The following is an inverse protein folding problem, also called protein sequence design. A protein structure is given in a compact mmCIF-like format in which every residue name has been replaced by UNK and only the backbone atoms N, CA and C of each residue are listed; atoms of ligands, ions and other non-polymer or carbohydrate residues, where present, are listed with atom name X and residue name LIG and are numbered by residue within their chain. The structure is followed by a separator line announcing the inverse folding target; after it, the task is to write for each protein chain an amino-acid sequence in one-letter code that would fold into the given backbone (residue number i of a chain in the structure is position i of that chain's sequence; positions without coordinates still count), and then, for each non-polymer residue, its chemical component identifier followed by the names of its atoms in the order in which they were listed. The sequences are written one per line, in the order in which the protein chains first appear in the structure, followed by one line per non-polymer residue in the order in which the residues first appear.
data_IF_284323635069
#
_entry.id   IF_284323635069
#
_cell.length_a   1.000
_cell.length_b   1.000
_cell.length_c   1.000
_cell.angle_alpha   90.00
_cell.angle_beta   90.00
_cell.angle_gamma   90.00
#
_symmetry.space_group_name_H-M   'P 1'
#
loop_
_entity.id
_entity.type
_entity.pdbx_description
1 polymer ?
#
# COMPACT_ATOMS: atom_id res chain seq x y z
N UNK A 1 4.96 3.46 25.99
CA UNK A 1 6.00 2.75 27.10
C UNK A 1 7.04 3.66 27.03
N UNK A 2 8.47 3.01 25.82
CA UNK A 2 9.70 3.91 26.21
C UNK A 2 9.76 5.58 26.91
N UNK A 3 8.53 6.18 26.58
CA UNK A 3 9.00 7.53 26.71
C UNK A 3 8.20 7.69 28.37
N UNK A 4 7.04 6.68 29.18
CA UNK A 4 6.35 7.44 29.83
C UNK A 4 6.43 5.97 31.18
N UNK A 5 7.01 5.20 30.27
CA UNK A 5 7.10 4.12 31.66
C UNK A 5 7.98 2.85 31.36
N UNK A 6 8.99 3.21 31.35
CA UNK A 6 10.58 2.58 30.66
C UNK A 6 10.49 1.05 31.37
N UNK A 7 10.29 1.51 32.54
CA UNK A 7 10.28 0.21 33.91
C UNK A 7 9.74 -1.18 33.48
N UNK A 8 8.58 -0.44 32.43
CA UNK A 8 7.60 -1.60 32.15
C UNK A 8 7.88 -2.49 31.22
N UNK A 9 8.97 -1.72 30.21
CA UNK A 9 8.97 -2.55 28.75
C UNK A 9 10.54 -2.69 29.66
N UNK A 10 11.53 -2.67 30.00
CA UNK A 10 12.54 -3.40 30.88
C UNK A 10 12.36 -4.70 31.24
N UNK A 11 10.88 -4.75 32.25
CA UNK A 11 10.45 -5.58 32.71
C UNK A 11 9.64 -6.87 31.67
N UNK A 12 10.19 -6.69 30.05
CA UNK A 12 9.57 -7.75 28.92
C UNK A 12 7.53 -8.11 29.48
N UNK A 13 7.32 -5.96 29.71
CA UNK A 13 5.45 -5.99 29.80
C UNK A 13 4.95 -6.42 28.41
N UNK A 14 5.73 -5.98 27.43
CA UNK A 14 5.05 -5.78 26.16
C UNK A 14 5.18 -6.96 25.78
N UNK A 15 3.74 -7.57 24.58
CA UNK A 15 3.88 -8.78 24.10
C UNK A 15 3.29 -8.34 23.10
N UNK A 16 3.02 -9.11 21.74
CA UNK A 16 2.26 -9.57 21.11
C UNK A 16 1.92 -10.93 20.64
N UNK A 17 0.44 -10.77 19.72
CA UNK A 17 0.16 -12.83 19.10
C UNK A 17 1.11 -11.91 17.74
N UNK A 18 1.37 -13.01 16.78
CA UNK A 18 2.12 -13.29 15.84
C UNK A 18 1.11 -13.81 14.93
N UNK A 19 0.10 -13.62 14.09
CA UNK A 19 -0.69 -14.51 13.24
C UNK A 19 -0.18 -14.71 12.00
N UNK A 20 -0.87 -15.86 11.30
CA UNK A 20 -0.13 -16.21 9.78
C UNK A 20 -0.98 -15.24 9.20
N UNK A 21 0.29 -15.17 8.22
CA UNK A 21 -0.09 -14.00 7.03
C UNK A 21 -0.52 -14.79 5.65
N UNK A 22 -0.52 -16.06 5.48
CA UNK A 22 -0.57 -16.85 4.27
C UNK A 22 -1.17 -18.16 4.90
N UNK A 23 -1.42 -18.79 4.14
CA UNK A 23 -1.76 -20.14 4.08
C UNK A 23 -1.67 -20.42 2.58
N UNK A 24 -1.36 -22.03 2.60
CA UNK A 24 -1.32 -22.84 1.12
C UNK A 24 -1.19 -24.20 1.56
N UNK A 25 -3.03 -24.73 0.63
CA UNK A 25 -3.11 -26.09 0.86
C UNK A 25 -3.33 -26.63 -0.22
N UNK A 26 -3.07 -28.08 -0.06
CA UNK A 26 -2.79 -29.31 -1.14
C UNK A 26 -3.40 -30.51 -0.61
N UNK A 27 -5.02 -30.74 -0.91
CA UNK A 27 -5.13 -32.44 -0.29
C UNK A 27 -5.53 -31.87 1.35
N UNK A 28 -5.01 -32.58 2.08
CA UNK A 28 -4.53 -32.60 3.64
C UNK A 28 -3.48 -31.98 4.03
N UNK A 29 -2.51 -31.38 3.38
CA UNK A 29 -1.14 -31.00 3.43
C UNK A 29 -1.58 -29.46 3.65
N UNK A 30 -1.39 -28.37 4.99
CA UNK A 30 -1.56 -26.97 5.24
C UNK A 30 -0.43 -26.68 5.71
N UNK A 31 0.05 -25.55 5.26
CA UNK A 31 1.40 -24.79 5.63
C UNK A 31 1.16 -23.36 5.71
N UNK A 32 1.47 -22.95 7.20
CA UNK A 32 1.37 -21.21 7.61
C UNK A 32 2.18 -20.39 7.49
N UNK A 33 2.56 -19.62 6.58
CA UNK A 33 3.54 -18.36 6.66
C UNK A 33 3.33 -16.99 7.67
N UNK A 34 3.92 -16.53 8.03
CA UNK A 34 3.85 -15.76 9.25
C UNK A 34 4.86 -14.24 8.63
N UNK A 35 5.43 -14.75 7.43
CA UNK A 35 6.13 -13.36 6.61
C UNK A 35 6.02 -14.07 5.39
N UNK A 36 6.36 -12.70 4.40
CA UNK A 36 6.26 -12.61 3.12
C UNK A 36 7.25 -13.84 2.41
N UNK A 37 8.56 -13.41 3.36
CA UNK A 37 9.85 -13.70 2.98
C UNK A 37 9.71 -15.28 2.80
N UNK A 38 8.98 -16.36 4.25
CA UNK A 38 9.28 -17.27 4.26
C UNK A 38 8.70 -18.11 3.13
N UNK A 39 7.00 -17.62 2.40
CA UNK A 39 6.31 -17.55 1.53
C UNK A 39 6.71 -17.63 0.00
N UNK A 40 7.86 -16.75 -0.36
CA UNK A 40 8.41 -16.43 -1.08
C UNK A 40 9.62 -17.75 -1.40
N UNK A 41 10.20 -17.77 -0.04
CA UNK A 41 11.67 -19.02 -0.15
C UNK A 41 11.05 -19.89 -0.34
N UNK A 42 9.28 -20.68 0.05
CA UNK A 42 9.31 -21.86 -0.34
C UNK A 42 8.34 -21.64 -1.72
N UNK A 43 7.90 -20.66 -1.96
CA UNK A 43 7.49 -20.95 -3.66
C UNK A 43 8.68 -21.12 -4.50
N UNK A 44 10.00 -20.28 -4.20
CA UNK A 44 11.00 -20.96 -5.60
C UNK A 44 11.42 -21.88 -5.35
N UNK A 45 11.42 -22.74 -4.13
CA UNK A 45 12.34 -23.99 -4.00
C UNK A 45 11.07 -25.28 -4.48
N UNK A 46 9.94 -24.80 -4.43
CA UNK A 46 8.53 -25.62 -4.74
C UNK A 46 7.96 -26.36 -5.99
N UNK A 47 7.92 -26.87 -6.59
CA UNK A 47 7.66 -27.57 -7.86
C UNK A 47 5.98 -27.24 -7.78
N UNK A 48 5.84 -26.54 -8.66
CA UNK A 48 3.87 -26.52 -9.13
C UNK A 48 3.24 -25.74 -7.87
N UNK A 49 3.90 -24.89 -6.82
CA UNK A 49 3.38 -24.04 -5.86
C UNK A 49 1.92 -23.64 -6.21
N UNK A 50 2.06 -23.05 -7.53
CA UNK A 50 0.97 -22.73 -8.24
C UNK A 50 -0.43 -23.31 -8.43
N UNK A 51 -0.13 -24.81 -8.04
CA UNK A 51 -1.16 -25.25 -8.09
C UNK A 51 -1.73 -25.66 -6.47
N UNK A 52 -1.07 -24.95 -5.43
CA UNK A 52 -1.78 -25.14 -4.61
C UNK A 52 -3.03 -23.86 -4.13
N UNK A 53 -3.87 -23.75 -3.33
CA UNK A 53 -4.84 -22.98 -2.83
C UNK A 53 -3.62 -21.92 -1.88
N UNK A 54 -4.39 -20.83 -2.48
CA UNK A 54 -3.20 -19.62 -1.48
C UNK A 54 -4.26 -18.73 -0.58
N UNK A 55 -4.48 -18.61 0.04
CA UNK A 55 -5.60 -17.74 1.10
C UNK A 55 -4.43 -16.30 1.85
N UNK A 56 -4.80 -14.97 1.63
CA UNK A 56 -3.93 -14.26 2.12
C UNK A 56 -4.78 -13.50 3.41
N UNK A 57 -4.03 -13.09 4.25
CA UNK A 57 -4.61 -12.89 5.76
C UNK A 57 -3.87 -11.56 6.39
N UNK A 58 -4.52 -10.27 6.11
CA UNK A 58 -4.04 -8.91 5.79
C UNK A 58 -4.39 -8.21 7.07
N UNK A 59 -5.65 -8.62 7.31
CA UNK A 59 -6.43 -8.25 8.49
C UNK A 59 -7.10 -9.49 9.31
N UNK A 60 -7.06 -9.14 10.39
CA UNK A 60 -7.20 -9.91 11.68
C UNK A 60 -8.83 -10.40 11.78
N UNK A 61 -9.58 -9.52 11.29
CA UNK A 61 -10.89 -10.10 10.30
C UNK A 61 -10.76 -10.91 9.10
N UNK A 62 -10.23 -10.81 8.91
CA UNK A 62 -9.81 -11.99 7.68
C UNK A 62 -9.73 -13.80 7.97
N UNK A 63 -9.63 -13.95 9.46
CA UNK A 63 -9.34 -15.50 9.69
C UNK A 63 -11.04 -15.87 10.45
N UNK A 64 -11.37 -17.28 9.86
CA UNK A 64 -12.36 -17.51 10.53
C UNK A 64 -12.18 -18.12 11.91
N UNK A 65 -13.30 -18.19 12.62
CA UNK A 65 -13.50 -18.35 14.41
C UNK A 65 -12.52 -20.40 14.61
N UNK A 66 -12.78 -21.21 13.34
CA UNK A 66 -12.27 -22.45 13.62
C UNK A 66 -10.39 -22.02 13.12
N UNK A 67 -10.19 -20.80 12.57
CA UNK A 67 -8.83 -20.59 12.07
C UNK A 67 -8.39 -20.49 13.41
N UNK A 68 -8.54 -19.29 14.73
CA UNK A 68 -8.61 -18.21 15.41
C UNK A 68 -8.41 -19.38 16.27
N UNK A 69 -9.55 -20.57 16.59
CA UNK A 69 -9.37 -21.70 17.65
C UNK A 69 -8.05 -22.35 17.85
N UNK A 70 -7.40 -22.46 16.37
CA UNK A 70 -6.67 -23.24 16.41
C UNK A 70 -5.21 -22.76 16.62
N UNK A 71 -5.58 -21.45 16.46
CA UNK A 71 -4.06 -20.65 16.46
C UNK A 71 -4.03 -20.83 17.74
N UNK A 72 -4.86 -20.66 18.30
CA UNK A 72 -5.14 -20.12 20.25
C UNK A 72 -4.60 -21.42 21.15
N UNK A 73 -4.76 -22.38 19.82
CA UNK A 73 -3.73 -23.84 20.99
C UNK A 73 -2.83 -24.01 21.05
N UNK A 74 -1.94 -23.35 19.85
CA UNK A 74 -0.34 -22.57 20.46
C UNK A 74 -0.13 -21.55 19.73
N UNK A 75 -0.27 -20.37 20.57
CA UNK A 75 -0.34 -19.15 20.24
C UNK A 75 1.18 -18.61 19.77
N UNK A 76 1.34 -17.98 18.75
CA UNK A 76 3.06 -17.70 19.21
C UNK A 76 3.17 -16.14 19.61
N UNK A 77 3.04 -16.46 20.73
CA UNK A 77 3.14 -15.17 21.47
C UNK A 77 4.63 -14.15 21.50
N UNK A 78 4.71 -13.53 20.95
CA UNK A 78 6.33 -12.28 20.79
C UNK A 78 6.37 -11.78 22.20
N UNK A 79 7.63 -12.28 23.09
CA UNK A 79 7.95 -11.21 23.85
C UNK A 79 9.11 -10.15 23.80
N UNK A 80 8.28 -8.66 23.98
CA UNK A 80 9.44 -7.77 23.71
C UNK A 80 10.25 -7.66 24.68
N UNK A 81 11.91 -7.51 24.88
CA UNK A 81 12.58 -7.12 26.09
C UNK A 81 13.73 -6.10 25.62
N UNK A 82 13.99 -5.41 26.61
CA UNK A 82 14.57 -4.18 26.37
C UNK A 82 16.44 -4.82 26.49
N UNK A 83 17.13 -4.69 25.28
CA UNK A 83 18.07 -4.75 24.67
C UNK A 83 18.70 -3.29 24.99
N UNK A 84 20.24 -3.35 25.15
CA UNK A 84 21.30 -2.41 25.43
C UNK A 84 21.27 -1.28 24.52
N UNK A 85 20.70 -1.64 23.28
CA UNK A 85 20.33 -0.88 22.21
C UNK A 85 18.80 0.00 22.04
N UNK A 86 17.90 -0.80 22.53
CA UNK A 86 16.56 0.00 22.92
C UNK A 86 16.29 1.57 22.57
N UNK A 87 17.63 2.17 23.63
CA UNK A 87 17.03 3.46 23.57
C UNK A 87 17.74 4.42 22.05
N UNK A 88 18.58 3.82 21.43
CA UNK A 88 19.09 4.28 20.90
C UNK A 88 18.47 4.23 19.27
N UNK A 89 18.01 2.75 19.17
CA UNK A 89 16.61 2.35 18.11
C UNK A 89 15.40 3.13 18.38
N UNK A 90 15.05 2.95 19.41
CA UNK A 90 13.38 4.02 19.34
C UNK A 90 13.68 5.12 19.40
N UNK A 91 15.01 6.40 19.39
CA UNK A 91 15.23 7.86 19.25
C UNK A 91 15.39 7.86 17.57
N UNK A 92 15.76 6.90 17.27
CA UNK A 92 16.04 6.65 15.37
C UNK A 92 14.81 6.79 15.03
N UNK A 93 14.15 5.74 15.32
CA UNK A 93 12.78 5.67 15.12
C UNK A 93 12.05 6.97 14.89
N UNK A 94 11.94 7.18 16.38
CA UNK A 94 10.61 8.09 16.58
C UNK A 94 10.70 9.86 16.77
N UNK A 95 12.52 10.42 16.98
CA UNK A 95 12.42 11.49 16.83
C UNK A 95 12.82 12.61 16.29
N UNK A 96 11.64 13.73 16.53
CA UNK A 96 11.64 14.12 14.64
C UNK A 96 13.18 14.87 14.24
N UNK A 97 14.62 14.96 15.03
CA UNK A 97 15.55 16.07 14.42
C UNK A 97 16.53 15.04 13.87
N UNK A 98 15.85 13.29 14.10
CA UNK A 98 16.82 12.25 13.15
C UNK A 98 16.51 11.93 12.21
N UNK A 99 15.96 12.83 10.90
CA UNK A 99 15.28 12.39 9.75
C UNK A 99 16.48 12.23 8.88
N UNK A 100 17.65 12.58 8.64
CA UNK A 100 18.38 12.31 8.11
C UNK A 100 19.05 10.83 8.02
N UNK A 101 18.80 10.90 9.77
CA UNK A 101 19.81 9.57 9.94
C UNK A 101 18.52 8.26 9.69
N UNK A 102 17.29 8.66 9.59
CA UNK A 102 16.48 7.73 9.07
C UNK A 102 16.61 7.43 7.73
N UNK A 103 16.84 8.53 7.36
CA UNK A 103 17.06 7.95 5.52
C UNK A 103 18.61 6.90 5.49
N UNK A 104 19.18 7.12 6.04
CA UNK A 104 20.71 6.11 5.71
C UNK A 104 20.14 4.85 5.98
N UNK A 105 19.69 5.15 7.71
CA UNK A 105 18.94 3.41 7.89
C UNK A 105 17.73 3.16 7.10
N UNK A 106 16.84 3.62 6.23
CA UNK A 106 16.14 2.94 5.12
C UNK A 106 16.64 2.26 4.16
N UNK A 107 18.08 3.14 4.01
CA UNK A 107 18.94 3.20 2.63
C UNK A 107 19.56 1.75 2.66
N UNK A 108 20.33 1.60 3.95
CA UNK A 108 20.73 0.70 4.31
C UNK A 108 20.54 -0.65 4.44
N UNK A 109 19.34 -0.67 4.71
CA UNK A 109 18.09 -1.96 4.98
C UNK A 109 18.54 -3.05 3.99
N UNK A 110 18.48 -4.02 4.42
CA UNK A 110 18.21 -5.28 3.79
C UNK A 110 17.50 -6.25 4.20
N UNK A 111 16.62 -7.12 3.66
CA UNK A 111 15.50 -8.45 4.39
C UNK A 111 16.63 -9.07 4.98
N UNK A 112 16.60 -9.07 6.35
CA UNK A 112 17.12 -9.94 7.47
C UNK A 112 15.61 -11.33 7.50
N UNK A 113 16.62 -12.40 7.59
CA UNK A 113 15.48 -13.65 7.43
C UNK A 113 15.89 -14.21 8.86
N UNK A 114 14.55 -14.22 9.91
CA UNK A 114 14.65 -14.84 10.82
C UNK A 114 14.26 -14.01 12.21
N UNK A 115 13.71 -12.39 11.78
CA UNK A 115 13.26 -12.31 13.12
C UNK A 115 12.11 -12.45 13.09
N UNK A 116 11.32 -12.89 12.20
CA UNK A 116 10.00 -13.43 12.33
C UNK A 116 9.77 -14.86 13.37
N UNK A 117 10.81 -15.07 13.36
CA UNK A 117 10.51 -16.54 14.30
C UNK A 117 10.95 -16.72 15.59
N UNK A 118 11.89 -15.41 16.24
CA UNK A 118 11.94 -15.19 17.34
C UNK A 118 10.34 -14.90 18.60
N UNK A 119 10.55 -16.12 19.67
CA UNK A 119 9.92 -15.60 20.58
C UNK A 119 10.00 -14.90 21.73
N UNK A 120 10.98 -14.05 21.96
CA UNK A 120 11.66 -13.37 22.95
C UNK A 120 12.86 -12.35 21.80
N UNK A 121 12.15 -11.25 21.22
CA UNK A 121 12.95 -10.17 20.68
C UNK A 121 13.18 -9.06 21.04
N UNK A 122 14.59 -8.53 20.96
CA UNK A 122 15.20 -7.11 21.05
C UNK A 122 14.21 -6.62 20.58
N UNK A 123 13.84 -5.18 21.57
CA UNK A 123 13.37 -4.04 20.77
C UNK A 123 14.52 -3.58 19.72
N UNK A 124 15.33 -3.05 19.90
CA UNK A 124 16.14 -3.24 18.44
C UNK A 124 16.09 -3.32 16.94
N UNK A 125 15.99 -5.46 17.08
CA UNK A 125 15.72 -5.88 16.26
C UNK A 125 14.10 -6.02 15.74
N UNK A 126 13.30 -5.77 16.84
CA UNK A 126 12.27 -5.54 16.13
C UNK A 126 12.01 -4.31 15.29
N UNK A 127 12.90 -3.26 15.74
CA UNK A 127 12.77 -1.61 15.59
C UNK A 127 13.24 -1.65 13.68
N UNK A 128 14.77 -2.52 14.02
CA UNK A 128 15.55 -2.63 12.58
C UNK A 128 15.20 -3.58 11.78
N UNK A 129 14.49 -4.61 11.85
CA UNK A 129 14.45 -5.73 10.78
C UNK A 129 12.61 -5.43 10.29
N UNK A 130 11.39 -5.50 11.46
CA UNK A 130 10.26 -5.42 11.68
C UNK A 130 9.85 -4.40 11.00
N UNK A 131 9.82 -3.36 12.00
CA UNK A 131 8.92 -1.60 11.55
C UNK A 131 9.80 -1.38 11.15
N UNK A 132 11.09 -1.28 10.60
CA UNK A 132 11.36 -0.73 9.28
C UNK A 132 10.43 -0.77 7.54
N UNK A 133 10.13 -2.30 7.59
CA UNK A 133 9.51 -2.27 6.49
C UNK A 133 7.89 -2.23 6.73
N UNK A 134 7.54 -1.48 7.56
CA UNK A 134 6.66 -0.11 7.89
C UNK A 134 7.28 1.13 7.01
N UNK A 135 8.27 1.78 7.38
CA UNK A 135 8.89 3.09 6.74
C UNK A 135 9.61 3.06 5.68
N UNK A 136 9.68 1.58 5.04
CA UNK A 136 9.77 1.42 3.64
C UNK A 136 8.85 1.50 2.73
N UNK A 137 7.77 0.88 2.91
CA UNK A 137 6.29 0.74 2.68
C UNK A 137 5.58 2.30 2.40
N UNK A 138 5.71 3.37 3.78
CA UNK A 138 5.34 4.48 3.87
C UNK A 138 5.97 5.13 2.64
N UNK A 139 7.08 4.81 2.49
CA UNK A 139 8.03 6.35 1.32
C UNK A 139 8.03 5.59 -0.11
N UNK A 140 7.31 4.37 -0.21
CA UNK A 140 6.85 3.53 -1.38
C UNK A 140 5.88 4.40 -2.10
N UNK A 141 4.67 4.34 -0.99
CA UNK A 141 3.43 5.10 -0.87
C UNK A 141 3.26 6.28 -1.50
N UNK A 142 4.20 6.99 -0.04
CA UNK A 142 4.09 8.61 -0.13
C UNK A 142 4.76 9.54 -1.46
N UNK A 143 5.55 8.62 -1.62
CA UNK A 143 6.78 9.25 -2.61
C UNK A 143 6.66 8.87 -3.97
N UNK A 144 6.20 9.61 -5.38
CA UNK A 144 5.88 9.15 -6.30
C UNK A 144 7.16 8.36 -7.20
N UNK A 145 6.85 7.71 -8.18
CA UNK A 145 7.95 7.14 -8.99
C UNK A 145 8.27 8.23 -9.75
N UNK A 146 9.41 8.63 -10.63
CA UNK A 146 10.39 9.35 -11.54
C UNK A 146 9.98 9.04 -12.35
N UNK A 147 9.21 8.15 -13.11
CA UNK A 147 8.54 7.98 -14.47
C UNK A 147 7.66 8.45 -14.40
N UNK A 148 6.54 8.31 -13.89
CA UNK A 148 5.55 8.54 -14.29
C UNK A 148 4.60 9.71 -13.00
N UNK A 149 5.56 10.30 -11.98
CA UNK A 149 5.13 11.42 -11.15
C UNK A 149 3.90 10.77 -10.60
N UNK A 150 3.61 9.70 -10.57
CA UNK A 150 2.34 9.38 -9.71
C UNK A 150 3.14 8.48 -8.78
N UNK A 151 1.88 8.89 -6.84
CA UNK A 151 1.69 7.96 -6.01
C UNK A 151 1.49 6.59 -6.04
N UNK A 152 1.37 5.39 -5.49
CA UNK A 152 0.64 4.23 -5.98
C UNK A 152 -0.76 4.33 -5.97
N UNK A 153 -1.68 5.28 -5.39
CA UNK A 153 -3.01 5.20 -5.16
C UNK A 153 -3.14 6.10 -6.46
N UNK A 154 -2.77 6.87 -6.70
CA UNK A 154 -2.66 7.28 -7.96
C UNK A 154 -3.06 6.54 -9.44
N UNK A 155 -1.61 5.98 -9.04
CA UNK A 155 -2.01 4.57 -10.36
C UNK A 155 -2.75 3.56 -10.24
N UNK A 156 -2.92 3.24 -9.40
CA UNK A 156 -3.87 2.38 -9.15
C UNK A 156 -5.41 2.95 -9.54
N UNK A 157 -5.64 3.99 -9.21
CA UNK A 157 -6.97 4.94 -9.81
C UNK A 157 -7.05 5.08 -11.30
N UNK A 158 -5.85 5.46 -12.17
CA UNK A 158 -5.54 5.84 -13.13
C UNK A 158 -5.70 3.71 -14.08
N UNK A 159 -5.18 3.34 -13.63
CA UNK A 159 -4.71 1.60 -14.08
C UNK A 159 -6.50 1.00 -13.85
N UNK A 160 -7.41 1.08 -12.82
CA UNK A 160 -8.47 0.62 -12.45
C UNK A 160 -9.40 1.22 -13.68
N UNK A 161 -9.33 2.21 -13.79
CA UNK A 161 -9.75 3.49 -14.65
C UNK A 161 -9.70 3.08 -16.39
N UNK A 162 -8.41 2.75 -16.72
CA UNK A 162 -8.73 2.24 -17.86
C UNK A 162 -9.44 0.86 -17.93
N UNK A 163 -9.18 -0.22 -17.13
CA UNK A 163 -9.91 -1.38 -17.29
C UNK A 163 -11.12 -1.23 -17.60
N UNK A 164 -11.73 0.15 -16.20
CA UNK A 164 -13.39 0.36 -16.53
C UNK A 164 -14.29 0.58 -18.06
N UNK A 165 -13.05 1.71 -18.57
CA UNK A 165 -13.63 2.59 -19.78
C UNK A 165 -12.93 2.08 -21.28
N UNK A 166 -11.72 0.94 -20.98
CA UNK A 166 -11.29 0.12 -21.89
C UNK A 166 -10.81 1.03 -23.06
N UNK A 167 -11.20 1.16 -24.21
CA UNK A 167 -10.89 2.01 -25.31
C UNK A 167 -11.49 3.04 -25.68
N UNK A 168 -12.65 3.34 -24.47
CA UNK A 168 -13.62 4.98 -24.42
C UNK A 168 -12.40 5.95 -23.18
N UNK A 169 -12.04 5.19 -23.10
CA UNK A 169 -11.00 6.21 -21.66
C UNK A 169 -10.53 7.58 -22.48
N UNK A 170 -10.95 8.47 -21.93
CA UNK A 170 -10.45 9.92 -22.64
C UNK A 170 -11.20 10.38 -23.66
N UNK A 171 -12.19 9.88 -24.23
CA UNK A 171 -12.93 9.79 -24.80
C UNK A 171 -14.62 11.27 -24.18
N UNK A 172 -15.71 11.33 -25.56
CA UNK A 172 -16.57 12.24 -25.35
C UNK A 172 -17.84 10.67 -24.74
N UNK A 173 -17.20 9.34 -25.06
CA UNK A 173 -18.32 8.29 -24.88
C UNK A 173 -17.73 7.96 -23.42
N UNK A 174 -17.30 8.03 -22.89
CA UNK A 174 -16.57 7.70 -21.62
C UNK A 174 -17.71 7.99 -20.89
N UNK A 175 -18.46 7.12 -20.17
CA UNK A 175 -19.93 7.33 -19.31
C UNK A 175 -19.26 8.23 -17.86
N UNK A 176 -20.17 8.90 -17.15
CA UNK A 176 -19.57 9.66 -16.27
C UNK A 176 -20.33 8.30 -14.59
N UNK A 177 -19.47 8.15 -13.88
CA UNK A 177 -19.70 7.65 -12.86
C UNK A 177 -19.42 8.22 -11.34
N UNK A 178 -19.89 7.72 -10.33
CA UNK A 178 -19.78 8.24 -9.03
C UNK A 178 -18.42 7.77 -8.68
N UNK A 179 -18.09 8.72 -8.13
CA UNK A 179 -16.34 8.67 -7.11
C UNK A 179 -16.20 7.72 -6.68
N UNK A 180 -17.31 7.18 -5.60
CA UNK A 180 -17.15 5.95 -4.90
C UNK A 180 -17.61 4.51 -5.24
N UNK A 181 -18.54 4.67 -6.40
CA UNK A 181 -18.32 3.24 -7.14
C UNK A 181 -17.21 3.20 -8.22
N UNK A 182 -16.22 4.31 -8.54
CA UNK A 182 -14.83 3.92 -9.23
C UNK A 182 -13.99 3.84 -8.24
N UNK A 183 -13.92 4.04 -6.84
CA UNK A 183 -13.12 3.63 -6.18
C UNK A 183 -13.37 2.42 -5.93
N UNK A 184 -14.45 1.77 -5.08
CA UNK A 184 -14.83 0.43 -5.02
C UNK A 184 -14.25 -0.02 -6.56
N UNK A 185 -14.94 0.16 -7.82
CA UNK A 185 -14.19 -1.02 -8.51
C UNK A 185 -12.66 -0.76 -8.88
N UNK A 186 -11.64 0.20 -8.35
CA UNK A 186 -10.54 0.40 -8.49
C UNK A 186 -9.77 -0.65 -7.54
N UNK A 187 -10.62 -0.26 -5.85
CA UNK A 187 -9.87 -1.04 -5.79
C UNK A 187 -9.97 -2.51 -5.05
N UNK A 188 -11.21 -3.29 -6.05
CA UNK A 188 -11.58 -4.86 -6.62
C UNK A 188 -10.74 -4.95 -7.03
N UNK A 189 -10.44 -4.45 -8.71
CA UNK A 189 -9.42 -4.53 -9.62
C UNK A 189 -7.49 -4.39 -9.24
N UNK A 190 -7.27 -3.81 -8.18
CA UNK A 190 -5.60 -3.02 -7.90
C UNK A 190 -5.61 -3.72 -6.56
N UNK A 191 -6.10 -4.48 -6.24
CA UNK A 191 -5.68 -4.97 -4.62
C UNK A 191 -5.48 -3.45 -3.52
N UNK A 192 -6.47 -2.98 -3.82
CA UNK A 192 -5.93 -1.72 -3.10
C UNK A 192 -6.39 -1.91 -1.36
N UNK A 193 -5.47 -1.77 -0.46
CA UNK A 193 -5.93 -2.54 1.15
C UNK A 193 -5.91 -1.22 1.86
N UNK A 194 -5.91 0.80 1.85
CA UNK A 194 -5.86 1.16 2.61
C UNK A 194 -7.79 1.93 2.45
N UNK A 195 -8.24 1.16 2.75
CA UNK A 195 -9.70 1.68 2.59
C UNK A 195 -10.37 2.61 1.25
N UNK A 196 -11.62 2.60 1.11
CA UNK A 196 -12.21 2.81 0.15
C UNK A 196 -11.69 4.58 -0.21
N UNK A 197 -11.97 5.13 1.24
CA UNK A 197 -12.18 6.48 1.38
C UNK A 197 -11.04 7.33 1.31
N UNK A 198 -9.68 6.53 0.98
CA UNK A 198 -8.45 7.27 0.86
C UNK A 198 -8.45 7.27 -0.43
N UNK A 199 -8.91 6.04 -1.59
CA UNK A 199 -8.93 5.75 -3.09
C UNK A 199 -9.90 7.06 -3.26
N UNK A 200 -10.99 7.67 -2.81
CA UNK A 200 -11.85 8.51 -2.74
C UNK A 200 -11.29 9.75 -2.92
N UNK A 201 -10.25 9.81 -1.73
CA UNK A 201 -10.06 11.40 -1.68
C UNK A 201 -8.91 11.76 -2.74
N UNK A 202 -7.78 10.26 -3.09
CA UNK A 202 -7.20 10.44 -3.98
C UNK A 202 -7.55 11.45 -5.15
N UNK A 203 -8.86 10.34 -5.98
CA UNK A 203 -9.41 10.20 -7.35
C UNK A 203 -10.08 12.16 -6.87
N UNK A 204 -10.58 12.30 -5.89
CA UNK A 204 -11.15 13.72 -5.80
C UNK A 204 -9.96 14.73 -5.83
N UNK A 205 -8.48 14.76 -5.51
CA UNK A 205 -7.10 15.65 -5.28
C UNK A 205 -7.21 15.39 -7.06
N UNK A 206 -7.26 14.21 -7.90
CA UNK A 206 -7.17 14.10 -9.59
C UNK A 206 -7.54 14.95 -10.24
N UNK A 207 -8.94 14.99 -9.74
CA UNK A 207 -10.19 15.96 -10.54
C UNK A 207 -10.09 17.27 -10.50
N UNK A 208 -9.69 18.03 -9.35
CA UNK A 208 -9.11 19.78 -8.50
C UNK A 208 -8.76 20.06 -9.77
N UNK A 209 -9.31 21.38 -10.41
CA UNK A 209 -8.74 21.96 -11.41
C UNK A 209 -8.74 23.74 -11.13
N UNK A 210 -9.30 24.22 -9.72
CA UNK A 210 -8.92 25.24 -9.95
C UNK A 210 -7.72 25.83 -9.34
N UNK A 211 -7.25 27.21 -9.57
CA UNK A 211 -5.80 27.70 -9.46
C UNK A 211 -4.86 27.52 -8.35
N UNK A 212 -3.92 27.27 -8.52
CA UNK A 212 -3.19 26.41 -7.96
C UNK A 212 -3.24 24.81 -7.32
N UNK A 213 -3.99 24.28 -8.11
CA UNK A 213 -3.98 22.57 -8.20
C UNK A 213 -3.35 21.84 -9.56
N UNK A 214 -4.39 21.30 -10.21
CA UNK A 214 -3.19 20.31 -10.95
C UNK A 214 -3.60 21.26 -12.13
N UNK A 215 -2.71 21.73 -13.10
CA UNK A 215 -1.99 22.32 -14.51
C UNK A 215 -2.86 21.34 -15.63
N UNK A 216 -2.88 20.19 -15.57
CA UNK A 216 -3.78 19.06 -16.40
C UNK A 216 -4.52 17.89 -15.28
N UNK A 217 -5.59 18.75 -14.68
CA UNK A 217 -6.23 17.35 -13.76
C UNK A 217 -6.63 16.28 -15.05
N UNK A 218 -6.34 14.69 -13.65
CA UNK A 218 -6.48 13.61 -14.60
C UNK A 218 -7.87 13.15 -15.02
N UNK A 219 -8.93 13.51 -14.34
CA UNK A 219 -10.37 13.08 -14.33
C UNK A 219 -11.34 14.42 -14.38
N UNK A 220 -12.58 14.48 -14.79
CA UNK A 220 -13.13 15.59 -14.98
C UNK A 220 -14.22 16.13 -14.06
N UNK A 221 -14.29 16.81 -13.51
CA UNK A 221 -15.37 17.25 -12.47
C UNK A 221 -16.77 17.69 -12.94
N UNK A 222 -17.70 16.46 -12.51
CA UNK A 222 -19.29 16.25 -12.33
C UNK A 222 -19.70 16.53 -11.34
N UNK A 223 -20.01 17.50 -10.96
CA UNK A 223 -20.95 17.86 -9.42
C UNK A 223 -19.40 18.75 -8.43
N UNK A 224 -19.84 19.38 -7.43
CA UNK A 224 -18.54 19.81 -6.31
C UNK A 224 -17.91 19.44 -6.22
N UNK A 225 -16.52 19.35 -6.79
CA UNK A 225 -15.34 19.23 -6.50
C UNK A 225 -14.17 19.57 -5.39
N UNK A 226 -15.18 20.67 -5.02
CA UNK A 226 -14.30 21.51 -3.90
C UNK A 226 -13.66 23.07 -5.10
N UNK A 227 -13.07 23.84 -4.38
CA UNK A 227 -13.34 25.24 -4.81
C UNK A 227 -11.42 25.69 -4.19
N UNK A 228 -10.98 26.67 -4.79
CA UNK A 228 -9.84 27.65 -4.00
C UNK A 228 -9.81 27.81 -2.92
N UNK A 229 -11.23 28.23 -2.54
CA UNK A 229 -11.52 28.85 -0.76
C UNK A 229 -11.22 28.38 0.08
N UNK A 230 -11.52 26.74 -0.08
CA UNK A 230 -11.14 26.13 1.21
C UNK A 230 -9.76 24.92 0.44
N UNK A 231 -8.88 24.98 -0.85
CA UNK A 231 -8.55 24.22 -1.08
C UNK A 231 -9.04 22.73 -1.44
N UNK A 232 -9.22 22.67 -1.95
CA UNK A 232 -10.90 21.65 -2.61
C UNK A 232 -11.38 20.94 -0.98
N UNK A 233 -11.20 21.30 0.27
CA UNK A 233 -11.94 20.82 1.39
C UNK A 233 -13.26 21.03 1.68
N UNK A 234 -13.86 21.63 1.04
CA UNK A 234 -15.12 22.16 0.33
C UNK A 234 -15.86 21.14 -0.40
N UNK A 235 -14.61 20.09 -1.33
CA UNK A 235 -15.73 19.13 -2.19
C UNK A 235 -16.75 18.41 -1.71
N UNK A 236 -17.67 17.97 -2.38
CA UNK A 236 -18.89 17.05 -2.29
C UNK A 236 -18.55 15.63 -1.72
N UNK A 237 -19.72 15.30 -1.17
CA UNK A 237 -19.53 13.69 -0.75
C UNK A 237 -19.42 12.69 -1.93
N UNK A 238 -18.19 11.68 -1.83
CA UNK A 238 -17.94 11.00 -3.20
C UNK A 238 -19.19 10.28 -3.65
N UNK A 239 -20.24 9.91 -3.02
CA UNK A 239 -21.91 9.53 -3.44
C UNK A 239 -22.16 9.64 -4.04
N UNK A 240 -22.36 11.44 -4.33
CA UNK A 240 -22.66 12.52 -5.00
C UNK A 240 -22.22 13.25 -6.24
N UNK A 241 -20.38 13.17 -6.24
CA UNK A 241 -20.02 13.52 -7.20
C UNK A 241 -19.37 12.45 -7.84
N UNK A 242 -19.27 12.87 -9.62
CA UNK A 242 -19.35 11.80 -10.72
C UNK A 242 -17.95 12.03 -11.28
N UNK A 243 -16.95 11.18 -11.97
CA UNK A 243 -15.95 11.85 -12.66
C UNK A 243 -15.98 10.99 -14.20
N UNK A 244 -15.08 11.42 -15.08
CA UNK A 244 -14.56 10.61 -15.87
C UNK A 244 -13.44 11.09 -16.42
N UNK A 245 -12.48 10.08 -17.06
CA UNK A 245 -11.04 10.19 -17.27
C UNK A 245 -10.97 11.65 -18.17
N UNK A 246 -10.26 12.18 -18.26
CA UNK A 246 -10.02 12.88 -19.33
C UNK A 246 -9.62 13.04 -20.74
N UNK A 247 -10.09 14.11 -21.38
CA UNK A 247 -9.76 14.15 -23.30
C UNK A 247 -8.35 13.74 -23.25
N UNK A 248 -7.60 14.20 -22.73
CA UNK A 248 -6.12 13.57 -23.52
C UNK A 248 -5.19 12.41 -22.82
N UNK A 249 -5.89 11.40 -22.03
CA UNK A 249 -5.58 10.20 -21.79
C UNK A 249 -5.55 9.31 -22.71
N UNK A 250 -5.79 9.34 -23.91
CA UNK A 250 -4.98 8.47 -25.30
C UNK A 250 -4.25 8.99 -25.56
N UNK A 251 -3.98 10.47 -25.30
CA UNK A 251 -2.64 10.65 -25.85
C UNK A 251 -1.62 10.89 -25.09
N UNK A 252 -1.54 10.61 -23.87
CA UNK A 252 -0.55 10.60 -22.65
C UNK A 252 -0.50 9.40 -22.49
N UNK A 253 -1.17 8.63 -22.22
CA UNK A 253 -0.87 6.98 -22.20
C UNK A 253 -1.52 5.75 -23.33
N UNK A 254 -0.40 5.40 -23.90
CA UNK A 254 -0.37 4.96 -24.83
C UNK A 254 -0.87 3.47 -24.64
N UNK A 255 -1.70 2.91 -25.24
CA UNK A 255 -1.83 1.41 -25.19
C UNK A 255 -0.94 0.45 -25.52
N UNK A 256 -0.04 1.00 -26.84
CA UNK A 256 0.82 0.43 -27.48
C UNK A 256 2.29 0.14 -26.78
N UNK A 257 2.33 0.79 -25.01
CA UNK A 257 3.41 0.63 -24.01
C UNK A 257 2.76 -0.38 -23.07
N UNK A 258 1.38 -0.85 -22.73
CA UNK A 258 1.34 -1.83 -22.11
C UNK A 258 1.95 -2.67 -22.02
N UNK A 259 2.54 -3.60 -23.15
CA UNK A 259 3.31 -4.74 -23.10
C UNK A 259 5.11 -4.50 -22.53
N UNK A 260 5.35 -3.22 -22.30
CA UNK A 260 6.09 -2.99 -21.50
C UNK A 260 6.50 -2.56 -20.22
N UNK A 261 5.00 -2.82 -19.69
CA UNK A 261 4.94 -2.48 -18.34
C UNK A 261 5.64 -3.25 -17.42
N UNK A 262 5.87 -3.95 -16.68
CA UNK A 262 6.79 -4.52 -15.75
C UNK A 262 5.31 -4.14 -14.53
N UNK A 263 4.14 -5.29 -14.43
CA UNK A 263 3.13 -5.57 -13.63
C UNK A 263 3.60 -5.48 -12.36
N UNK A 264 2.82 -5.07 -11.10
CA UNK A 264 2.49 -5.38 -9.63
C UNK A 264 1.97 -6.59 -9.63
N UNK A 265 2.57 -7.58 -8.54
CA UNK A 265 2.12 -8.59 -8.04
C UNK A 265 1.13 -8.62 -6.60
N UNK A 266 0.56 -8.66 -6.54
CA UNK A 266 -0.21 -8.94 -4.92
C UNK A 266 -1.14 -9.80 -4.87
N UNK A 267 -1.11 -10.58 -3.89
CA UNK A 267 -1.45 -11.98 -3.67
C UNK A 267 -1.69 -13.20 -4.77
N UNK A 268 -0.88 -13.18 -5.71
CA UNK A 268 -0.81 -13.91 -6.50
C UNK A 268 -1.57 -12.79 -7.68
N UNK A 269 -2.40 -11.96 -7.77
CA UNK A 269 -3.21 -11.17 -8.42
C UNK A 269 -2.04 -10.56 -9.25
N UNK A 270 -2.15 -10.13 -10.26
CA UNK A 270 -1.92 -9.31 -11.31
C UNK A 270 -2.48 -7.70 -11.31
N UNK A 271 -1.80 -6.85 -11.10
CA UNK A 271 -2.51 -5.21 -10.35
C UNK A 271 -2.35 -4.36 -11.51
N UNK A 272 -1.88 -3.33 -10.97
CA UNK A 272 -1.10 -2.00 -12.06
C UNK A 272 -0.08 -2.27 -12.42
N UNK A 273 0.80 -1.78 -13.35
CA UNK A 273 2.07 -1.35 -13.98
C UNK A 273 2.90 -0.77 -12.41
N UNK A 274 3.78 -0.98 -12.30
CA UNK A 274 4.96 -0.24 -11.18
C UNK A 274 5.27 1.18 -11.61
N UNK A 275 5.11 1.25 -12.67
CA UNK A 275 5.07 2.83 -12.91
C UNK A 275 4.59 2.80 -14.79
N UNK A 276 3.81 3.70 -14.83
CA UNK A 276 3.14 3.93 -16.02
C UNK A 276 4.67 4.78 -17.05
N UNK A 277 4.54 4.99 -18.38
CA UNK A 277 5.25 5.64 -19.32
C UNK A 277 4.57 6.63 -19.99
N UNK A 278 3.99 8.03 -19.61
CA UNK A 278 3.73 9.05 -19.66
C UNK A 278 4.29 9.67 -20.91
N UNK A 279 3.87 10.17 -22.03
CA UNK A 279 4.67 11.13 -23.01
C UNK A 279 5.37 12.04 -22.52
N UNK A 280 4.24 12.95 -21.48
CA UNK A 280 5.36 14.12 -20.74
C UNK A 280 5.47 13.47 -19.15
N UNK A 281 6.09 14.82 -18.82
CA UNK A 281 6.79 14.05 -17.05
C UNK A 281 5.87 15.01 -16.67
N UNK A 282 4.56 14.13 -16.35
CA UNK A 282 3.53 14.50 -14.95
C UNK A 282 3.64 15.56 -13.77
N UNK A 283 4.61 15.28 -13.53
CA UNK A 283 5.52 15.25 -12.16
C UNK A 283 5.72 17.09 -12.42
N UNK A 284 6.43 17.62 -13.36
CA UNK A 284 6.47 18.72 -14.33
C UNK A 284 5.65 19.71 -14.21
N UNK A 285 4.25 19.35 -14.48
CA UNK A 285 3.24 19.21 -15.17
C UNK A 285 2.27 20.01 -13.83
N UNK A 286 2.38 18.82 -13.00
CA UNK A 286 0.84 18.76 -11.73
C UNK A 286 2.07 19.32 -10.57
N UNK A 287 3.07 19.07 -10.42
CA UNK A 287 3.87 19.06 -9.13
C UNK A 287 3.65 17.89 -8.38
N UNK A 288 4.29 18.09 -7.27
CA UNK A 288 3.86 16.52 -6.33
C UNK A 288 4.41 17.25 -4.86
N UNK A 289 3.44 16.76 -3.84
CA UNK A 289 3.78 16.90 -3.05
C UNK A 289 3.66 15.44 -2.13
N UNK A 290 4.80 15.46 -0.95
CA UNK A 290 5.00 14.18 -0.31
C UNK A 290 5.76 14.06 1.41
#
# INVERSE_FOLDING_TARGET
FHCKYPSLLARGYVKYLRTKIIDVKKGNQVIKFYSEHDYQNWTSVTPNWKSWDHSYFKGLGSSEDADIEEEFKAPKIVQCFYDDLAPMAMQLAFHEKLADQRKEWIRSWQPDFKVEEMQMQPISAFINHEFIQFSIADVARSIPRFMDGLKQVQRKAIWGSMKKWKGSAGTKKAAKIKVGNLASYVSEKTEYHHGPKSLCDAIVNMVHDFTGSNNMPYFCANGQFGTRNMLGKDASDARYTRTRPQWWWKYLFKNEDTPLFRMAVDEGKICEPVSFLPVLPLHLINGVSG
#
